data_IF_241987634078
#
_entry.id   IF_241987634078
#
_cell.length_a   1.000
_cell.length_b   1.000
_cell.length_c   1.000
_cell.angle_alpha   90.00
_cell.angle_beta   90.00
_cell.angle_gamma   90.00
#
_symmetry.space_group_name_H-M   'P 1'
#
loop_
_entity.id
_entity.type
_entity.pdbx_description
1 polymer ?
#
# COMPACT_ATOMS: atom_id res chain seq x y z
N UNK A 1 12.46 -81.76 -68.19
CA UNK A 1 12.42 -81.07 -66.95
C UNK A 1 12.92 -79.25 -66.59
N UNK A 2 12.01 -78.93 -67.44
CA UNK A 2 11.80 -77.47 -67.17
C UNK A 2 10.94 -76.35 -66.51
N UNK A 3 10.05 -77.15 -66.12
CA UNK A 3 8.99 -76.61 -65.62
C UNK A 3 9.10 -76.55 -64.19
N UNK A 4 9.67 -77.00 -63.51
CA UNK A 4 10.14 -76.49 -62.12
C UNK A 4 10.98 -75.41 -61.45
N UNK A 5 11.53 -75.20 -62.45
CA UNK A 5 12.45 -74.07 -62.79
C UNK A 5 11.90 -72.53 -62.84
N UNK A 6 11.11 -73.13 -63.90
CA UNK A 6 10.27 -71.13 -64.29
C UNK A 6 9.32 -71.07 -62.82
N UNK A 7 8.64 -71.42 -62.29
CA UNK A 7 8.03 -71.72 -60.93
C UNK A 7 8.52 -71.35 -60.06
N UNK A 8 9.61 -71.87 -59.78
CA UNK A 8 10.76 -71.14 -58.77
C UNK A 8 11.13 -69.43 -58.92
N UNK A 9 10.96 -69.12 -60.25
CA UNK A 9 11.50 -67.61 -60.80
C UNK A 9 9.99 -66.94 -60.75
N UNK A 10 9.29 -67.32 -60.59
CA UNK A 10 8.01 -66.76 -60.65
C UNK A 10 7.31 -66.17 -59.00
N UNK A 11 7.71 -67.31 -57.98
CA UNK A 11 7.26 -66.89 -56.73
C UNK A 11 8.49 -65.90 -56.00
N UNK A 12 9.68 -65.66 -56.36
CA UNK A 12 10.49 -64.41 -56.40
C UNK A 12 10.35 -63.45 -56.36
N UNK A 13 9.56 -63.09 -57.30
CA UNK A 13 9.06 -61.65 -57.34
C UNK A 13 8.10 -60.94 -56.84
N UNK A 14 7.49 -61.90 -56.28
CA UNK A 14 6.16 -62.05 -54.98
C UNK A 14 6.43 -61.10 -53.85
N UNK A 15 7.20 -61.37 -53.36
CA UNK A 15 8.27 -60.97 -52.19
C UNK A 15 8.70 -59.44 -52.25
N UNK A 16 8.58 -58.93 -53.12
CA UNK A 16 9.50 -57.66 -53.26
C UNK A 16 9.01 -55.55 -52.78
N UNK A 17 6.99 -56.64 -52.88
CA UNK A 17 6.18 -55.07 -52.70
C UNK A 17 5.91 -54.83 -51.78
N UNK A 18 6.15 -55.26 -50.45
CA UNK A 18 5.57 -55.18 -49.01
C UNK A 18 6.18 -53.95 -48.30
N UNK A 19 5.96 -53.15 -48.76
CA UNK A 19 7.00 -51.42 -48.10
C UNK A 19 6.06 -51.12 -46.88
N UNK A 20 6.36 -51.44 -45.37
CA UNK A 20 5.31 -50.65 -44.14
C UNK A 20 5.86 -49.56 -44.47
N UNK A 21 5.25 -48.29 -44.85
CA UNK A 21 5.57 -47.27 -44.19
C UNK A 21 5.54 -46.92 -42.73
N UNK A 22 6.54 -46.69 -42.03
CA UNK A 22 6.42 -46.03 -40.91
C UNK A 22 6.31 -44.51 -40.99
N UNK A 23 4.84 -44.23 -40.28
CA UNK A 23 4.72 -42.60 -40.24
C UNK A 23 5.41 -42.13 -39.20
N UNK A 24 6.55 -41.25 -39.11
CA UNK A 24 7.17 -40.59 -38.17
C UNK A 24 6.51 -39.44 -37.65
N UNK A 25 5.74 -39.70 -36.34
CA UNK A 25 5.28 -38.62 -35.92
C UNK A 25 6.50 -37.87 -34.90
N UNK A 26 6.42 -36.98 -34.88
CA UNK A 26 7.70 -35.47 -34.66
C UNK A 26 7.11 -34.78 -33.44
N UNK A 27 7.75 -35.25 -32.03
CA UNK A 27 7.12 -34.32 -31.17
C UNK A 27 7.67 -32.75 -31.24
N UNK A 28 6.36 -32.12 -30.85
CA UNK A 28 6.39 -30.79 -31.45
C UNK A 28 6.86 -29.90 -29.81
N UNK A 29 8.04 -29.70 -29.94
CA UNK A 29 8.89 -29.61 -28.49
C UNK A 29 8.57 -27.91 -28.02
N UNK A 30 7.80 -27.74 -26.62
CA UNK A 30 6.78 -26.89 -26.16
C UNK A 30 7.94 -26.29 -25.42
N UNK A 31 8.57 -25.06 -24.84
CA UNK A 31 9.43 -24.84 -23.80
C UNK A 31 8.51 -24.18 -22.97
N UNK A 32 8.39 -24.76 -21.38
CA UNK A 32 8.23 -24.80 -20.29
C UNK A 32 8.60 -23.34 -19.57
N UNK A 33 7.85 -22.16 -18.95
CA UNK A 33 8.03 -21.30 -18.53
C UNK A 33 7.78 -21.71 -17.05
N UNK A 34 8.82 -22.10 -15.73
CA UNK A 34 9.12 -22.07 -14.63
C UNK A 34 8.69 -21.01 -14.21
N UNK A 35 7.85 -20.70 -13.02
CA UNK A 35 7.36 -19.60 -11.87
C UNK A 35 8.87 -19.49 -11.01
N UNK A 36 9.50 -18.95 -10.75
CA UNK A 36 10.71 -18.04 -10.38
C UNK A 36 9.49 -17.15 -8.90
N UNK A 37 10.06 -17.64 -7.89
CA UNK A 37 9.79 -16.83 -6.48
C UNK A 37 10.07 -15.64 -6.52
N UNK A 38 9.55 -14.47 -6.86
CA UNK A 38 9.86 -13.10 -6.57
C UNK A 38 8.67 -12.46 -5.47
N UNK A 39 9.50 -12.28 -4.17
CA UNK A 39 8.29 -11.25 -3.14
C UNK A 39 8.07 -10.31 -3.96
N UNK A 40 6.80 -9.77 -4.62
CA UNK A 40 5.79 -8.17 -5.05
C UNK A 40 5.38 -8.54 -4.16
N UNK A 41 6.00 -6.88 -3.62
CA UNK A 41 5.38 -6.03 -2.59
C UNK A 41 4.33 -5.28 -3.24
N UNK A 42 3.12 -5.58 -2.68
CA UNK A 42 1.97 -4.20 -3.46
C UNK A 42 1.67 -3.20 -1.93
N UNK A 43 2.38 -2.11 -3.13
CA UNK A 43 2.10 -0.45 -2.23
C UNK A 43 1.30 -0.07 -2.73
N UNK A 44 0.22 0.37 -1.69
CA UNK A 44 -0.73 1.05 -2.35
C UNK A 44 -0.42 2.36 -1.21
N UNK A 45 -0.54 3.42 -2.45
CA UNK A 45 -0.57 4.77 -2.33
C UNK A 45 -1.54 5.15 -1.75
N UNK A 46 -2.21 6.00 -0.61
CA UNK A 46 -2.98 6.53 -0.01
C UNK A 46 -2.62 8.39 0.30
N UNK A 47 -3.69 8.86 -0.29
CA UNK A 47 -3.39 10.35 -0.15
C UNK A 47 -4.88 11.34 1.09
N UNK A 48 -3.99 12.09 2.10
CA UNK A 48 -4.87 12.37 2.91
C UNK A 48 -3.95 13.35 3.14
N UNK A 49 -4.73 14.96 4.07
CA UNK A 49 -4.22 15.79 4.69
C UNK A 49 -4.06 15.60 6.17
N UNK A 50 -2.83 16.32 6.48
CA UNK A 50 -2.58 16.17 8.00
C UNK A 50 -2.97 17.68 9.05
N UNK A 51 -3.87 17.59 9.61
CA UNK A 51 -4.71 18.46 10.32
C UNK A 51 -4.07 18.92 12.06
N UNK A 52 -4.09 19.79 12.76
CA UNK A 52 -4.37 19.62 14.20
C UNK A 52 -5.19 18.45 14.81
N UNK A 53 -4.47 18.31 15.85
CA UNK A 53 -5.10 17.08 16.70
C UNK A 53 -6.24 18.03 18.17
N UNK A 54 -5.67 19.24 18.19
CA UNK A 54 -7.13 20.13 18.98
C UNK A 54 -6.76 21.62 18.61
N UNK A 55 -7.40 21.59 18.37
CA UNK A 55 -7.53 23.31 17.96
C UNK A 55 -8.42 24.46 19.42
N UNK A 56 -7.84 24.88 19.95
CA UNK A 56 -8.27 25.92 20.39
C UNK A 56 -8.61 27.53 20.41
N UNK A 57 -9.46 27.95 20.56
CA UNK A 57 -9.68 29.53 20.60
C UNK A 57 -10.15 29.93 21.93
N UNK A 58 -9.09 30.78 21.93
CA UNK A 58 -9.05 31.92 23.15
C UNK A 58 -9.28 33.06 23.86
N UNK A 59 -10.11 33.17 24.84
CA UNK A 59 -10.82 34.18 24.90
C UNK A 59 -10.84 34.25 26.42
N UNK A 60 -11.16 35.96 26.77
CA UNK A 60 -11.42 36.06 28.47
C UNK A 60 -11.99 36.11 28.62
N UNK A 61 -12.40 35.42 29.66
CA UNK A 61 -13.94 34.92 30.33
C UNK A 61 -14.53 36.03 30.84
N UNK A 62 -14.13 37.12 30.76
CA UNK A 62 -14.56 38.46 31.88
C UNK A 62 -14.20 39.89 30.39
N UNK A 63 -15.07 40.58 30.04
CA UNK A 63 -14.28 41.72 29.53
C UNK A 63 -13.60 42.82 31.02
N UNK A 64 -12.56 43.19 29.80
CA UNK A 64 -11.66 44.00 31.13
C UNK A 64 -10.58 44.45 30.13
N UNK A 65 -9.54 45.19 30.82
CA UNK A 65 -8.48 45.85 30.15
C UNK A 65 -7.60 44.79 30.37
N UNK A 66 -6.90 44.65 29.74
CA UNK A 66 -5.37 43.74 29.62
C UNK A 66 -4.34 44.56 30.46
N UNK A 67 -3.53 44.34 31.25
CA UNK A 67 -2.87 44.25 31.80
C UNK A 67 -1.04 43.92 31.28
N UNK A 68 -0.95 42.71 31.17
CA UNK A 68 0.05 42.07 30.52
C UNK A 68 -0.30 41.15 29.75
N UNK A 69 0.75 41.07 28.63
CA UNK A 69 0.62 39.80 27.93
C UNK A 69 2.22 38.99 28.14
N UNK A 70 1.90 37.56 27.89
CA UNK A 70 3.29 36.88 28.61
C UNK A 70 3.75 36.00 27.48
N UNK A 71 3.01 36.24 26.39
CA UNK A 71 3.56 35.80 25.29
C UNK A 71 3.73 35.91 23.77
N UNK A 72 4.37 36.06 22.51
CA UNK A 72 4.16 35.96 21.72
C UNK A 72 4.02 35.42 20.30
N UNK A 73 3.81 35.84 19.68
CA UNK A 73 3.47 35.04 18.12
C UNK A 73 4.27 33.75 18.02
N UNK A 74 3.36 32.59 17.84
CA UNK A 74 4.60 31.81 17.38
C UNK A 74 5.01 30.87 18.73
N UNK A 75 5.11 31.31 20.12
CA UNK A 75 5.49 30.63 21.45
C UNK A 75 4.70 29.43 21.15
N UNK A 76 5.63 28.58 22.33
CA UNK A 76 5.20 26.92 21.71
C UNK A 76 4.70 27.18 24.06
N UNK A 77 3.58 27.14 23.97
CA UNK A 77 3.28 27.28 25.70
C UNK A 77 2.55 26.21 26.01
N UNK A 78 2.47 25.75 27.39
CA UNK A 78 1.59 24.87 27.71
C UNK A 78 0.63 24.99 28.67
N UNK A 79 -0.41 23.80 28.82
CA UNK A 79 -1.55 23.75 29.32
C UNK A 79 -1.18 24.17 31.19
N UNK A 80 -2.11 25.69 31.12
CA UNK A 80 -2.13 26.06 32.79
C UNK A 80 -1.43 27.20 32.58
N UNK A 81 -0.11 27.41 31.51
CA UNK A 81 0.93 28.82 31.49
C UNK A 81 -0.38 29.76 31.31
N UNK A 82 -0.47 31.22 32.30
CA UNK A 82 -0.30 32.25 31.88
C UNK A 82 -0.30 32.53 30.88
N UNK A 83 -1.13 33.17 29.69
CA UNK A 83 -0.92 33.75 28.56
C UNK A 83 -1.16 35.26 28.27
N UNK A 84 -2.02 36.20 29.01
CA UNK A 84 -2.44 36.96 29.60
C UNK A 84 -3.08 37.65 30.98
N UNK A 85 -2.50 38.86 31.78
CA UNK A 85 -3.56 39.00 32.95
C UNK A 85 -4.52 39.96 32.65
N UNK A 86 -5.93 40.19 33.34
CA UNK A 86 -6.29 41.36 33.00
C UNK A 86 -5.88 41.72 34.23
N UNK A 87 -6.83 43.61 34.03
CA UNK A 87 -6.62 44.23 35.69
C UNK A 87 -7.47 43.99 36.17
N UNK A 88 -6.89 43.40 37.59
CA UNK A 88 -7.89 42.47 38.93
C UNK A 88 -8.53 43.53 40.01
N UNK A 89 -7.94 44.74 39.89
CA UNK A 89 -8.67 45.92 41.10
C UNK A 89 -9.74 46.12 41.71
N UNK A 90 -10.72 45.99 40.40
CA UNK A 90 -12.31 45.91 40.90
C UNK A 90 -12.56 44.47 41.20
N UNK A 91 -11.89 43.47 41.01
CA UNK A 91 -12.09 42.30 41.30
C UNK A 91 -11.79 42.02 42.79
N UNK A 92 -10.48 42.53 42.70
CA UNK A 92 -9.90 42.54 44.49
C UNK A 92 -10.27 43.18 45.25
N UNK A 93 -11.10 44.51 44.72
CA UNK A 93 -12.05 45.09 45.65
C UNK A 93 -12.76 44.35 46.37
N UNK A 94 -13.88 43.70 45.46
CA UNK A 94 -15.15 42.83 45.77
C UNK A 94 -14.70 41.73 46.44
N UNK A 95 -13.58 41.00 46.44
CA UNK A 95 -12.99 40.03 46.74
C UNK A 95 -13.42 40.71 48.39
N UNK A 96 -12.59 41.70 48.76
CA UNK A 96 -11.93 42.51 49.94
C UNK A 96 -13.26 42.37 51.05
N UNK A 97 -14.27 43.29 50.33
CA UNK A 97 -15.57 43.35 50.60
C UNK A 97 -15.92 42.04 51.04
N UNK A 98 -16.31 41.07 50.14
CA UNK A 98 -16.61 39.92 50.47
C UNK A 98 -16.56 39.16 51.90
N UNK A 99 -14.85 39.12 51.85
CA UNK A 99 -14.63 38.47 53.41
C UNK A 99 -14.45 39.15 54.44
N UNK A 100 -15.23 40.35 54.52
CA UNK A 100 -15.08 40.93 55.47
C UNK A 100 -16.48 41.20 56.42
N UNK A 101 -17.41 40.63 55.29
CA UNK A 101 -18.67 39.86 55.53
C UNK A 101 -19.21 38.64 56.42
#
# INVERSE_FOLDING_TARGET
MYGCVKYLFILLSCMGICFPSSAQDSPIEVTAAYPVASQKYQSITLSGAVSSANDAFLAPLQAGLVDKLFVEVGDHVQQGQPLLTLDSKLAELALQQAEAE
#
